data_IF_097232359432
#
_entry.id   IF_097232359432
#
_cell.length_a   1.000
_cell.length_b   1.000
_cell.length_c   1.000
_cell.angle_alpha   90.00
_cell.angle_beta   90.00
_cell.angle_gamma   90.00
#
_symmetry.space_group_name_H-M   'P 1'
#
loop_
_entity.id
_entity.type
_entity.pdbx_description
1 polymer ?
#
# COMPACT_ATOMS: atom_id res chain seq x y z
N UNK A 1 5.71 -1.97 -0.64
CA UNK A 1 7.19 -1.65 -0.55
C UNK A 1 7.83 -3.03 -0.81
N UNK A 2 7.58 -4.04 0.24
CA UNK A 2 8.25 -4.97 0.49
C UNK A 2 7.02 -6.20 0.47
N UNK A 3 7.06 -7.27 0.72
CA UNK A 3 6.23 -8.40 1.27
C UNK A 3 7.08 -8.88 2.63
N UNK A 4 6.50 -9.05 3.37
CA UNK A 4 7.11 -9.51 4.52
C UNK A 4 8.20 -8.86 5.57
N UNK A 5 8.32 -7.84 5.25
CA UNK A 5 9.43 -6.81 5.66
C UNK A 5 8.35 -6.23 7.11
N UNK A 6 9.18 -5.48 7.97
CA UNK A 6 8.25 -4.57 8.43
C UNK A 6 7.56 -3.45 8.17
N UNK A 7 6.30 -3.58 8.54
CA UNK A 7 5.79 -2.27 7.94
C UNK A 7 3.91 -2.43 7.54
N UNK A 8 3.12 -1.55 8.19
CA UNK A 8 1.41 -2.26 7.93
C UNK A 8 0.96 -2.62 6.65
N UNK A 9 1.38 -1.85 5.15
CA UNK A 9 1.11 -2.25 4.19
C UNK A 9 2.06 -3.23 3.79
N UNK A 10 3.37 -3.44 4.19
CA UNK A 10 3.84 -4.82 3.47
C UNK A 10 3.56 -5.79 4.27
N UNK A 11 2.77 -5.82 5.35
CA UNK A 11 2.36 -6.93 6.07
C UNK A 11 0.56 -7.36 5.69
N UNK A 12 -0.03 -6.03 5.58
CA UNK A 12 -1.32 -5.97 4.49
C UNK A 12 -0.99 -6.96 3.50
N UNK A 13 -0.01 -6.54 2.53
CA UNK A 13 0.68 -7.36 0.95
C UNK A 13 0.40 -8.53 1.32
N UNK A 14 1.46 -8.87 2.16
CA UNK A 14 1.67 -10.68 2.39
C UNK A 14 0.80 -11.06 3.15
N UNK A 15 -0.48 -10.84 3.93
CA UNK A 15 -1.17 -11.46 4.32
C UNK A 15 -2.59 -11.62 3.34
N UNK A 16 -2.73 -10.92 2.29
CA UNK A 16 -3.23 -10.93 1.05
C UNK A 16 -2.87 -11.84 0.10
N UNK A 17 -1.89 -11.72 0.01
CA UNK A 17 -1.47 -12.80 -0.88
C UNK A 17 -1.19 -14.19 -0.25
N UNK A 18 -0.80 -14.43 0.95
CA UNK A 18 -0.51 -15.58 2.10
C UNK A 18 -2.21 -16.49 1.63
N UNK A 19 -3.05 -15.36 1.87
CA UNK A 19 -4.88 -15.89 2.00
C UNK A 19 -5.13 -16.19 0.60
N UNK A 20 -4.72 -15.74 -0.74
CA UNK A 20 -5.44 -16.29 -1.57
C UNK A 20 -4.27 -16.37 -2.29
N UNK A 21 -2.88 -17.19 -1.95
CA UNK A 21 -2.36 -18.17 -2.73
C UNK A 21 -2.84 -19.45 -3.57
N UNK A 22 -3.80 -20.35 -3.42
CA UNK A 22 -4.64 -20.85 -3.94
C UNK A 22 -5.64 -20.58 -4.89
N UNK A 23 -5.67 -19.02 -4.81
CA UNK A 23 -7.07 -18.26 -5.56
C UNK A 23 -7.03 -18.83 -7.06
N UNK A 24 -8.00 -19.34 -7.88
CA UNK A 24 -8.02 -19.55 -9.45
C UNK A 24 -8.79 -18.38 -9.80
N UNK A 25 -9.62 -17.24 -9.43
CA UNK A 25 -9.58 -15.99 -9.44
C UNK A 25 -9.17 -15.00 -9.45
N UNK A 26 -8.13 -15.33 -8.57
CA UNK A 26 -7.51 -13.94 -8.81
C UNK A 26 -5.91 -14.02 -9.23
N UNK A 27 -5.07 -13.57 -9.54
CA UNK A 27 -4.03 -13.13 -9.73
C UNK A 27 -3.10 -11.97 -9.02
N UNK A 28 -2.16 -12.07 -8.28
CA UNK A 28 -1.55 -10.73 -7.69
C UNK A 28 -0.56 -10.76 -8.34
N UNK A 29 0.37 -9.55 -8.74
CA UNK A 29 1.04 -8.49 -9.24
C UNK A 29 1.85 -7.43 -7.96
N UNK A 30 2.83 -7.48 -7.66
CA UNK A 30 3.36 -7.16 -6.40
C UNK A 30 4.76 -6.28 -6.79
N UNK A 31 4.55 -4.49 -6.77
CA UNK A 31 5.41 -3.78 -6.91
C UNK A 31 6.61 -4.35 -5.47
N UNK A 32 7.80 -4.36 -5.47
CA UNK A 32 8.91 -4.83 -4.69
C UNK A 32 10.25 -3.36 -4.49
N UNK A 33 10.64 -2.87 -3.89
CA UNK A 33 11.77 -2.13 -3.99
C UNK A 33 12.99 -2.98 -3.78
N UNK A 34 13.39 -2.87 -4.49
CA UNK A 34 14.77 -3.87 -4.48
C UNK A 34 15.93 -3.25 -3.99
N UNK A 35 16.22 -1.90 -3.01
CA UNK A 35 17.57 -1.37 -2.83
C UNK A 35 16.94 -0.32 -1.36
N UNK A 36 18.14 0.00 -0.80
CA UNK A 36 17.54 0.79 0.21
C UNK A 36 16.56 0.34 1.53
N UNK A 37 16.23 1.29 2.36
CA UNK A 37 15.38 0.70 3.64
C UNK A 37 14.01 0.29 3.38
N UNK A 38 13.64 -0.92 3.75
CA UNK A 38 12.55 -1.54 3.67
C UNK A 38 12.64 -2.08 2.13
N UNK A 39 13.70 -2.15 1.40
CA UNK A 39 13.67 -3.50 0.42
C UNK A 39 13.47 -4.79 0.92
N UNK A 40 13.07 -5.75 0.09
CA UNK A 40 12.60 -7.22 0.35
C UNK A 40 13.76 -7.53 -0.35
N UNK A 41 13.93 -8.82 0.89
CA UNK A 41 14.92 -9.06 0.19
C UNK A 41 14.21 -11.19 0.56
N UNK A 42 14.03 -11.27 -1.08
CA UNK A 42 13.54 -12.62 -1.09
C UNK A 42 14.27 -13.81 -0.66
N UNK A 43 15.39 -14.10 -0.10
CA UNK A 43 16.22 -14.97 0.47
C UNK A 43 15.52 -15.14 1.30
N UNK A 44 14.91 -14.44 2.02
CA UNK A 44 14.57 -14.88 3.66
C UNK A 44 13.02 -15.22 3.65
N UNK A 45 12.34 -15.15 2.19
CA UNK A 45 11.12 -15.91 2.25
C UNK A 45 11.05 -17.43 1.98
N UNK A 46 10.55 -18.42 2.64
CA UNK A 46 10.21 -19.77 1.96
C UNK A 46 9.57 -19.88 1.08
N UNK A 47 9.97 -20.47 -0.12
CA UNK A 47 8.70 -20.63 -0.78
C UNK A 47 8.85 -19.86 -2.34
N UNK A 48 10.02 -18.99 -1.99
CA UNK A 48 10.21 -17.95 -3.24
C UNK A 48 10.85 -18.96 -4.72
N UNK A 49 10.00 -18.44 -5.97
CA UNK A 49 10.97 -18.85 -7.35
C UNK A 49 10.99 -17.60 -7.86
N UNK A 50 12.51 -17.79 -8.38
CA UNK A 50 13.39 -16.58 -9.02
C UNK A 50 12.73 -17.04 -10.21
N UNK A 51 12.36 -16.06 -10.83
CA UNK A 51 12.34 -15.54 -12.74
C UNK A 51 13.12 -15.23 -13.36
N UNK A 52 13.99 -13.60 -13.01
CA UNK A 52 15.12 -12.94 -13.11
C UNK A 52 15.87 -12.68 -12.02
N UNK A 53 16.51 -11.71 -12.50
CA UNK A 53 17.24 -10.80 -11.77
C UNK A 53 16.51 -9.43 -10.93
N UNK A 54 15.50 -9.49 -11.44
CA UNK A 54 14.12 -8.35 -11.24
C UNK A 54 12.91 -8.76 -10.83
N UNK A 55 12.74 -10.35 -11.38
CA UNK A 55 11.53 -10.75 -10.77
C UNK A 55 11.82 -11.85 -10.34
N UNK A 56 10.56 -12.54 -9.31
CA UNK A 56 9.92 -13.85 -8.68
C UNK A 56 8.58 -14.21 -8.62
N UNK A 57 8.11 -15.03 -8.18
CA UNK A 57 7.01 -15.70 -7.41
C UNK A 57 6.84 -16.19 -6.27
N UNK A 58 5.80 -15.76 -5.75
CA UNK A 58 5.96 -15.88 -4.10
C UNK A 58 4.74 -16.34 -4.09
N UNK A 59 3.83 -16.72 -2.58
CA UNK A 59 2.36 -17.53 -3.08
C UNK A 59 1.31 -16.85 -4.13
N UNK A 60 2.04 -17.39 -4.84
CA UNK A 60 1.41 -17.73 -6.49
C UNK A 60 1.11 -15.91 -6.84
N UNK A 61 2.24 -15.38 -6.45
CA UNK A 61 2.22 -13.45 -6.92
C UNK A 61 3.44 -13.74 -7.41
N UNK A 62 2.98 -12.94 -8.42
CA UNK A 62 4.26 -12.57 -9.21
C UNK A 62 4.66 -10.99 -8.87
N UNK A 63 6.02 -10.86 -8.29
CA UNK A 63 6.47 -10.13 -7.65
C UNK A 63 7.87 -9.38 -8.49
N UNK A 64 7.80 -8.21 -9.41
CA UNK A 64 9.14 -7.36 -9.75
C UNK A 64 9.19 -6.41 -8.77
N UNK A 65 10.64 -6.32 -8.80
CA UNK A 65 11.64 -5.17 -8.14
C UNK A 65 12.04 -3.68 -8.57
N UNK A 66 11.86 -2.54 -8.65
CA UNK A 66 12.06 -1.39 -8.02
C UNK A 66 13.35 -0.79 -7.81
N UNK A 67 14.33 -0.37 -8.60
CA UNK A 67 15.25 0.31 -7.97
C UNK A 67 15.41 1.95 -7.91
N UNK A 68 15.68 1.85 -6.95
CA UNK A 68 15.22 3.53 -6.46
C UNK A 68 16.52 4.22 -6.20
N UNK A 69 16.77 5.27 -7.02
CA UNK A 69 17.92 5.96 -6.67
C UNK A 69 17.65 6.70 -5.13
N UNK A 70 19.23 7.35 -4.90
CA UNK A 70 19.04 7.91 -3.40
C UNK A 70 18.83 9.00 -3.95
N UNK A 71 17.97 9.62 -3.42
CA UNK A 71 17.02 11.40 -3.91
C UNK A 71 16.42 11.29 -2.39
N UNK A 72 16.63 10.84 -1.30
CA UNK A 72 15.93 11.44 -0.02
C UNK A 72 14.50 10.83 -0.03
N UNK A 73 13.46 11.88 0.64
CA UNK A 73 12.37 11.79 0.70
C UNK A 73 11.54 11.55 -0.80
N UNK A 74 11.96 12.00 -1.98
CA UNK A 74 11.28 11.94 -3.04
C UNK A 74 11.46 10.49 -3.77
N UNK A 75 12.06 9.89 -2.88
CA UNK A 75 12.86 8.05 -3.53
C UNK A 75 11.24 7.59 -3.54
N UNK A 76 10.01 7.97 -2.71
CA UNK A 76 9.11 7.11 -2.20
C UNK A 76 7.87 7.92 -3.32
N UNK A 77 8.27 8.50 -3.51
CA UNK A 77 7.25 9.28 -5.34
C UNK A 77 7.95 8.69 -6.36
N UNK A 78 9.06 8.53 -6.10
CA UNK A 78 9.74 7.81 -7.56
C UNK A 78 9.09 6.50 -7.68
N UNK A 79 9.50 5.73 -6.50
CA UNK A 79 8.91 4.44 -6.59
C UNK A 79 7.52 4.43 -7.11
N UNK A 80 6.62 4.92 -6.01
CA UNK A 80 5.06 4.60 -6.57
C UNK A 80 4.95 5.18 -8.41
N UNK A 81 5.43 5.95 -8.40
CA UNK A 81 5.53 6.31 -10.31
C UNK A 81 6.11 5.14 -10.91
N UNK A 82 7.33 4.33 -10.75
CA UNK A 82 7.94 3.84 -11.38
C UNK A 82 7.14 2.66 -11.16
N UNK A 83 6.53 2.09 -10.37
CA UNK A 83 5.50 0.91 -10.08
C UNK A 83 4.52 0.94 -10.85
N UNK A 84 3.70 2.00 -10.79
CA UNK A 84 2.74 2.24 -11.67
C UNK A 84 2.84 2.21 -12.90
N UNK A 85 4.01 2.38 -13.60
CA UNK A 85 4.64 2.50 -14.57
C UNK A 85 4.55 1.15 -15.35
N UNK A 86 5.40 0.12 -14.32
CA UNK A 86 5.53 -1.05 -14.71
C UNK A 86 4.53 -2.21 -14.63
N UNK A 87 3.36 -1.26 -13.23
CA UNK A 87 1.88 -2.12 -13.73
C UNK A 87 1.39 -2.17 -15.16
N UNK A 88 1.47 -0.57 -15.66
CA UNK A 88 0.93 -0.34 -16.41
C UNK A 88 1.29 -1.34 -18.14
N UNK A 89 3.03 -1.34 -18.11
CA UNK A 89 3.70 -1.86 -18.99
C UNK A 89 2.98 -3.54 -18.99
N UNK A 90 2.79 -3.87 -17.85
CA UNK A 90 2.86 -5.60 -17.64
C UNK A 90 0.89 -6.05 -17.86
N UNK A 91 0.26 -4.97 -17.64
CA UNK A 91 -0.96 -5.15 -18.49
C UNK A 91 -1.09 -5.48 -19.61
N UNK A 92 -0.59 -4.33 -20.32
CA UNK A 92 -0.72 -4.12 -21.52
C UNK A 92 0.07 -5.59 -22.69
N UNK A 93 1.44 -5.97 -21.94
CA UNK A 93 2.38 -6.94 -22.22
C UNK A 93 1.44 -8.54 -22.50
N UNK A 94 1.07 -8.45 -21.13
CA UNK A 94 0.04 -9.31 -21.28
C UNK A 94 -1.24 -9.79 -21.20
N UNK A 95 -1.66 -8.49 -21.94
CA UNK A 95 -2.79 -8.54 -22.29
C UNK A 95 -3.78 -8.48 -21.33
N UNK A 96 -3.63 -8.63 -19.83
CA UNK A 96 -4.94 -8.72 -18.55
C UNK A 96 -6.12 -7.54 -18.86
N UNK A 97 -7.10 -8.43 -18.56
CA UNK A 97 -8.35 -8.03 -18.85
C UNK A 97 -8.68 -7.37 -17.47
N UNK A 98 -9.43 -6.45 -16.96
CA UNK A 98 -10.06 -6.55 -15.44
C UNK A 98 -9.36 -5.61 -14.36
N UNK A 99 -8.17 -5.72 -15.04
CA UNK A 99 -7.00 -5.61 -13.70
C UNK A 99 -7.80 -4.25 -12.60
N UNK A 100 -7.48 -4.48 -11.49
CA UNK A 100 -7.23 -3.83 -10.58
C UNK A 100 -5.88 -3.13 -9.92
N UNK A 101 -6.10 -2.18 -10.25
CA UNK A 101 -4.23 -1.42 -10.04
C UNK A 101 -4.47 -0.50 -8.22
N UNK A 102 -4.04 -1.22 -7.23
CA UNK A 102 -4.28 -0.96 -6.20
C UNK A 102 -3.31 -0.08 -5.07
N UNK A 103 -3.74 1.26 -5.09
CA UNK A 103 -2.53 1.61 -4.81
C UNK A 103 -2.64 2.52 -3.36
N UNK A 104 -1.79 2.20 -2.66
CA UNK A 104 -1.44 2.36 -1.22
C UNK A 104 -0.68 3.89 -0.85
N UNK A 105 -1.52 4.41 -0.20
CA UNK A 105 -1.12 5.91 0.26
C UNK A 105 -1.43 6.93 -0.93
N UNK A 106 -1.18 8.10 -0.81
CA UNK A 106 -1.58 9.16 -1.55
C UNK A 106 -0.23 10.20 -1.35
N UNK A 107 0.80 9.50 -1.91
CA UNK A 107 1.82 10.11 -2.68
C UNK A 107 2.05 10.79 -3.99
N UNK A 108 1.40 10.61 -5.12
CA UNK A 108 1.64 10.28 -6.35
C UNK A 108 0.49 11.40 -7.07
N UNK A 109 -0.24 12.22 -6.29
CA UNK A 109 -1.15 13.24 -6.47
C UNK A 109 -1.47 13.89 -8.00
N UNK A 110 -0.41 14.20 -8.25
CA UNK A 110 -0.38 15.23 -9.53
C UNK A 110 0.24 14.64 -10.50
N UNK A 111 0.15 13.05 -10.86
CA UNK A 111 0.61 11.87 -12.03
C UNK A 111 -0.56 11.39 -12.09
N UNK A 112 -1.68 10.86 -10.82
CA UNK A 112 -2.17 9.86 -10.56
C UNK A 112 -3.53 9.66 -11.83
N UNK A 113 -3.44 10.83 -12.24
CA UNK A 113 -4.62 10.85 -13.85
C UNK A 113 -4.02 10.58 -14.89
N UNK A 114 -3.19 10.82 -15.26
CA UNK A 114 -2.76 9.98 -16.37
C UNK A 114 -2.52 8.81 -15.82
N UNK A 115 -2.28 8.07 -15.26
CA UNK A 115 -1.85 6.75 -14.75
C UNK A 115 -3.23 6.52 -14.85
N UNK A 116 -4.14 6.75 -14.51
CA UNK A 116 -5.82 6.48 -14.61
C UNK A 116 -6.17 6.24 -15.70
N UNK A 117 -5.98 7.37 -16.72
CA UNK A 117 -6.57 7.45 -18.03
C UNK A 117 -5.79 6.44 -18.94
N UNK A 118 -4.39 5.75 -18.55
CA UNK A 118 -3.93 4.82 -19.22
C UNK A 118 -4.34 3.35 -18.67
N UNK A 119 -4.47 3.30 -17.57
CA UNK A 119 -5.27 2.04 -16.87
C UNK A 119 -6.28 2.21 -17.65
N UNK A 120 -7.47 3.01 -17.76
CA UNK A 120 -8.99 2.45 -18.66
C UNK A 120 -8.55 2.29 -19.55
N UNK A 121 -7.63 3.01 -20.50
CA UNK A 121 -7.45 2.58 -22.14
C UNK A 121 -7.00 0.69 -22.05
N UNK A 122 -6.23 0.69 -20.76
CA UNK A 122 -6.36 -0.72 -20.90
C UNK A 122 -7.32 -2.17 -20.28
N UNK A 123 -8.55 -1.12 -20.27
CA UNK A 123 -9.57 -1.89 -19.47
C UNK A 123 -9.69 -2.19 -18.09
N UNK A 124 -8.62 -1.23 -17.06
CA UNK A 124 -8.25 -1.90 -15.88
C UNK A 124 -9.15 -0.53 -15.62
N UNK A 125 -8.99 -0.65 -13.44
CA UNK A 125 -9.79 0.50 -12.82
C UNK A 125 -8.19 0.95 -11.65
N UNK A 126 -8.29 1.75 -11.13
CA UNK A 126 -8.05 2.36 -10.21
C UNK A 126 -8.42 2.36 -8.91
N UNK A 127 -7.60 1.63 -7.62
CA UNK A 127 -8.53 1.36 -6.08
C UNK A 127 -7.22 2.24 -5.53
N UNK A 128 -7.94 2.63 -4.34
CA UNK A 128 -6.76 3.80 -3.54
C UNK A 128 -6.84 3.16 -2.04
N UNK A 129 -6.07 3.12 -1.14
CA UNK A 129 -6.09 2.88 -0.43
C UNK A 129 -5.32 4.58 0.51
N UNK A 130 -6.19 5.20 1.03
CA UNK A 130 -5.65 6.78 1.37
C UNK A 130 -4.40 6.30 2.48
N UNK A 131 -4.52 5.73 3.34
CA UNK A 131 -3.97 5.91 4.34
C UNK A 131 -4.46 6.71 5.70
N UNK A 132 -3.94 7.53 5.94
CA UNK A 132 -5.11 8.53 7.00
C UNK A 132 -4.08 9.57 7.08
N UNK A 133 -4.56 10.85 6.96
CA UNK A 133 -3.65 11.87 7.39
C UNK A 133 -2.79 12.50 7.69
N UNK A 134 -1.84 11.99 6.31
CA UNK A 134 -0.11 12.26 6.50
C UNK A 134 0.19 13.43 6.24
N UNK A 135 -0.68 14.12 5.82
CA UNK A 135 -0.03 15.74 6.21
C UNK A 135 -0.99 16.54 7.51
N UNK A 136 -1.14 15.59 8.52
CA UNK A 136 -1.20 16.45 9.82
C UNK A 136 -0.33 15.61 10.51
N UNK A 137 0.99 14.48 9.64
CA UNK A 137 2.30 14.14 11.11
C UNK A 137 2.66 15.09 11.35
N UNK A 138 3.65 15.76 12.30
CA UNK A 138 4.38 16.43 12.91
C UNK A 138 5.52 16.67 12.01
N UNK A 139 6.12 15.42 12.18
CA UNK A 139 7.49 14.80 11.55
C UNK A 139 7.40 15.98 10.00
N UNK A 140 6.66 16.38 9.39
CA UNK A 140 6.68 17.16 8.12
C UNK A 140 6.36 18.54 8.17
N UNK A 141 7.40 18.81 7.84
CA UNK A 141 6.87 21.20 7.40
C UNK A 141 6.29 21.55 6.61
N UNK A 142 6.03 22.35 6.95
CA UNK A 142 4.79 23.10 6.08
C UNK A 142 4.37 22.84 4.63
N UNK A 143 5.95 23.04 4.08
CA UNK A 143 5.26 22.74 2.85
C UNK A 143 5.09 21.24 2.07
N UNK A 144 5.49 20.61 2.40
CA UNK A 144 5.63 19.17 2.59
C UNK A 144 3.95 18.74 3.15
N UNK A 145 3.56 19.03 4.17
CA UNK A 145 2.05 19.13 4.57
C UNK A 145 1.01 19.26 3.48
N UNK A 146 1.74 20.66 2.88
CA UNK A 146 0.80 21.33 2.06
C UNK A 146 0.32 20.47 0.43
N UNK A 147 1.94 20.27 0.43
CA UNK A 147 1.68 18.89 -0.35
C UNK A 147 1.51 17.71 -0.40
N UNK A 148 1.15 16.94 0.33
CA UNK A 148 0.06 15.65 1.05
C UNK A 148 -1.37 15.93 1.09
N UNK A 149 -1.31 17.26 1.45
CA UNK A 149 -3.22 17.63 1.33
C UNK A 149 -3.57 17.54 -0.23
N UNK A 150 -2.77 18.20 -0.71
CA UNK A 150 -3.62 18.40 -2.20
C UNK A 150 -3.11 17.02 -3.12
N UNK A 151 -1.81 16.42 -2.69
CA UNK A 151 -1.76 14.98 -3.46
C UNK A 151 -2.90 14.11 -2.74
N UNK A 152 -3.20 14.15 -1.37
CA UNK A 152 -4.48 13.08 -1.26
C UNK A 152 -5.83 13.57 -1.93
N UNK A 153 -6.45 14.79 -2.11
CA UNK A 153 -7.61 15.08 -2.52
C UNK A 153 -7.21 14.77 -4.18
N UNK A 154 -6.22 14.81 -4.48
CA UNK A 154 -5.78 14.45 -6.27
C UNK A 154 -6.20 13.02 -6.39
N UNK A 155 -5.80 12.51 -5.56
CA UNK A 155 -5.41 11.03 -5.65
C UNK A 155 -6.98 10.42 -5.53
N UNK A 156 -7.90 10.83 -4.44
CA UNK A 156 -8.99 10.43 -4.21
C UNK A 156 -9.84 11.17 -5.12
N UNK A 157 -9.73 12.06 -6.28
CA UNK A 157 -10.47 12.46 -6.66
C UNK A 157 -10.34 11.64 -8.37
N UNK A 158 -9.14 10.89 -8.87
CA UNK A 158 -8.49 10.42 -9.63
C UNK A 158 -8.50 8.68 -9.89
N UNK A 159 -8.87 8.41 -8.42
CA UNK A 159 -9.61 6.78 -8.13
C UNK A 159 -11.01 6.38 -8.57
N UNK A 160 -11.01 5.40 -8.89
CA UNK A 160 -12.22 4.64 -9.23
C UNK A 160 -12.66 4.12 -8.16
N UNK A 161 -12.18 3.57 -7.04
CA UNK A 161 -13.32 2.93 -5.67
C UNK A 161 -11.87 3.48 -5.00
N UNK A 162 -11.98 3.82 -3.18
CA UNK A 162 -11.56 4.52 -2.28
C UNK A 162 -11.97 3.21 -1.37
N UNK A 163 -10.92 2.24 -0.73
CA UNK A 163 -10.64 1.62 0.01
C UNK A 163 -10.17 1.81 1.47
N UNK A 164 -10.86 2.08 2.53
CA UNK A 164 -10.41 3.07 3.82
C UNK A 164 -10.38 1.82 4.67
N UNK A 165 -9.25 2.07 5.90
CA UNK A 165 -8.88 0.81 6.52
C UNK A 165 -9.74 0.92 7.76
N UNK A 166 -10.18 2.46 7.81
CA UNK A 166 -11.19 2.15 8.89
C UNK A 166 -12.52 3.39 9.14
N UNK A 167 -13.63 2.63 9.18
CA UNK A 167 -14.73 3.58 9.07
C UNK A 167 -14.39 5.28 9.19
N UNK A 168 -13.76 5.58 10.29
CA UNK A 168 -13.36 7.37 10.01
C UNK A 168 -12.70 7.73 9.54
N UNK A 169 -11.99 6.93 8.62
CA UNK A 169 -11.02 7.65 7.61
C UNK A 169 -12.07 7.40 6.28
N UNK A 170 -12.79 6.92 6.09
CA UNK A 170 -14.37 6.90 5.05
C UNK A 170 -14.94 8.30 5.59
N UNK A 171 -15.29 8.45 6.58
CA UNK A 171 -16.32 9.88 6.99
C UNK A 171 -15.49 10.85 6.58
N UNK A 172 -14.05 10.79 7.12
CA UNK A 172 -12.63 11.76 6.76
C UNK A 172 -12.93 12.37 5.44
N UNK A 173 -13.02 10.86 4.52
CA UNK A 173 -12.83 11.31 3.25
C UNK A 173 -13.89 12.16 2.23
N UNK A 174 -15.00 11.85 3.19
CA UNK A 174 -16.83 12.32 2.53
C UNK A 174 -16.31 13.82 3.43
N UNK A 175 -16.31 14.10 4.47
CA UNK A 175 -16.15 15.29 5.31
C UNK A 175 -15.43 16.02 4.32
N UNK A 176 -13.79 15.73 3.92
CA UNK A 176 -12.79 16.38 3.11
C UNK A 176 -13.27 17.18 1.47
N UNK A 177 -13.69 16.11 0.99
CA UNK A 177 -14.32 15.85 -0.24
C UNK A 177 -14.94 16.12 -1.38
N UNK A 178 -16.12 15.90 -0.56
CA UNK A 178 -17.45 15.84 -1.36
C UNK A 178 -17.96 17.06 -1.63
N UNK A 179 -18.39 17.33 -3.06
CA UNK A 179 -18.54 19.13 -3.25
C UNK A 179 -17.57 19.71 -3.47
N UNK A 180 -16.25 19.46 -2.98
CA UNK A 180 -14.87 20.41 -3.11
C UNK A 180 -14.26 20.26 -4.55
N UNK A 181 -14.93 20.26 -5.20
CA UNK A 181 -14.07 19.87 -6.74
C UNK A 181 -14.16 18.06 -7.05
N UNK A 182 -14.89 17.19 -5.90
CA UNK A 182 -15.07 15.72 -6.58
C UNK A 182 -16.60 15.54 -5.93
N UNK A 183 -17.31 15.22 -7.22
CA UNK A 183 -18.54 14.81 -7.56
C UNK A 183 -19.27 13.84 -6.14
N UNK A 184 -19.90 14.13 -5.77
CA UNK A 184 -20.78 13.48 -4.42
C UNK A 184 -20.91 12.21 -4.99
N UNK A 185 -20.54 11.18 -4.21
CA UNK A 185 -20.62 9.42 -4.21
C UNK A 185 -19.63 9.33 -5.52
N UNK A 186 -18.61 10.00 -5.84
CA UNK A 186 -17.82 9.61 -6.86
C UNK A 186 -16.38 9.93 -6.41
N UNK A 187 -15.00 9.11 -6.32
CA UNK A 187 -15.30 8.07 -6.27
C UNK A 187 -16.28 7.23 -4.76
N UNK A 188 -16.57 5.87 -5.94
CA UNK A 188 -17.34 4.97 -4.91
C UNK A 188 -15.84 5.10 -3.59
N UNK A 189 -17.08 4.71 -2.07
CA UNK A 189 -15.54 4.45 -0.84
C UNK A 189 -16.50 3.13 0.12
N UNK A 190 -15.76 2.28 0.71
CA UNK A 190 -15.60 1.73 1.33
C UNK A 190 -14.94 1.60 2.68
N UNK A 191 -14.75 0.43 3.82
CA UNK A 191 -14.17 1.10 4.60
C UNK A 191 -13.73 -0.80 5.12
N UNK A 192 -12.82 -1.44 4.95
CA UNK A 192 -11.97 -2.56 4.88
C UNK A 192 -11.30 -2.46 6.31
N UNK A 193 -11.54 -3.16 7.68
CA UNK A 193 -10.32 -3.06 8.49
C UNK A 193 -9.73 -4.34 8.56
N UNK A 194 -8.27 -3.22 8.81
CA UNK A 194 -6.68 -4.67 8.86
C UNK A 194 -7.29 -5.66 9.76
N UNK A 195 -7.43 -6.92 9.56
CA UNK A 195 -7.19 -8.06 10.54
C UNK A 195 -6.31 -7.70 11.46
N UNK A 196 -6.44 -8.69 12.69
CA UNK A 196 -5.24 -9.02 13.80
C UNK A 196 -5.57 -10.38 13.92
N UNK A 197 -3.87 -10.58 14.13
CA UNK A 197 -3.62 -12.59 14.46
C UNK A 197 -4.04 -12.42 15.72
N UNK A 198 -5.10 -13.52 16.49
CA UNK A 198 -5.55 -13.78 17.34
C UNK A 198 -4.65 -14.74 18.18
N UNK A 199 -3.37 -14.19 18.09
CA UNK A 199 -2.45 -15.28 18.66
C UNK A 199 -2.51 -14.92 20.40
N UNK A 200 -2.26 -15.88 21.04
CA UNK A 200 -2.08 -16.08 22.39
C UNK A 200 -0.41 -15.79 22.65
N UNK A 201 -0.46 -14.99 23.58
CA UNK A 201 0.93 -14.62 24.12
C UNK A 201 2.12 -15.60 24.29
N UNK A 202 3.00 -15.92 24.27
CA UNK A 202 3.69 -17.24 24.78
C UNK A 202 4.51 -16.83 25.94
N UNK A 203 4.45 -15.72 26.15
CA UNK A 203 4.64 -15.35 27.84
C UNK A 203 3.58 -15.63 28.83
N UNK A 204 4.29 -16.34 29.82
CA UNK A 204 2.93 -16.85 30.93
C UNK A 204 3.01 -14.88 31.45
N UNK A 205 1.42 -15.43 31.84
CA UNK A 205 1.13 -13.39 32.67
C UNK A 205 2.25 -13.50 33.85
N UNK A 206 2.97 -14.21 34.20
CA UNK A 206 3.81 -14.24 35.38
C UNK A 206 5.05 -13.91 35.24
N UNK A 207 5.50 -13.89 33.67
CA UNK A 207 6.72 -14.57 33.32
C UNK A 207 7.70 -12.99 33.71
N UNK A 208 8.92 -12.82 34.16
CA UNK A 208 9.72 -12.04 34.64
C UNK A 208 9.87 -11.35 33.19
N UNK A 209 10.09 -11.45 32.38
CA UNK A 209 10.48 -10.57 31.34
C UNK A 209 9.38 -9.58 30.82
N UNK A 210 7.84 -9.97 31.26
CA UNK A 210 6.69 -9.56 31.20
C UNK A 210 6.51 -8.30 32.64
N UNK A 211 6.96 -9.33 33.63
CA UNK A 211 6.65 -7.94 34.87
C UNK A 211 7.78 -7.04 35.10
N UNK A 212 9.06 -7.61 34.50
CA UNK A 212 9.84 -6.21 34.17
C UNK A 212 9.54 -5.19 33.15
N UNK A 213 8.75 -5.28 31.87
CA UNK A 213 8.39 -4.32 30.79
C UNK A 213 7.49 -3.39 31.83
N UNK A 214 6.24 -4.29 32.47
CA UNK A 214 5.39 -3.62 33.02
C UNK A 214 5.86 -2.40 33.86
N UNK A 215 7.06 -2.92 34.79
CA UNK A 215 7.78 -1.82 35.36
C UNK A 215 8.55 -0.49 34.97
N UNK A 216 9.10 -1.13 34.36
CA UNK A 216 9.82 -0.22 33.27
C UNK A 216 9.02 0.74 32.24
N UNK A 217 7.73 0.32 31.99
CA UNK A 217 6.76 1.52 31.30
C UNK A 217 5.69 1.96 32.65
N UNK A 218 5.73 1.72 33.20
CA UNK A 218 5.22 2.00 34.90
C UNK A 218 3.25 1.77 34.39
N UNK A 219 3.14 0.86 33.95
CA UNK A 219 2.11 0.12 33.26
C UNK A 219 1.81 -1.22 34.52
N UNK A 220 0.22 -1.05 35.41
CA UNK A 220 -0.15 -1.86 36.55
C UNK A 220 -0.81 -3.12 35.30
N UNK A 221 -0.67 -4.47 35.80
CA UNK A 221 -1.29 -5.15 35.22
C UNK A 221 -3.01 -5.56 35.48
#
# INVERSE_FOLDING_TARGET
KSLGAYGGYETFVYKLTEYNRNSKDLKFHVACKANGDGCMDETQLEGVTRLSDTEFEFNNTHCFKIKVPNIGSAAAIYYDIAALNMCCQYIEKEHIKNAIVYVLACRIGPFLANFQKRIHKLGGKVYLNPDGHEWMRAKWSLPVRKYWKISEKMMVKHSDFVICDSINIEKYIHECYDGRGIKKGNPKTTYIAYGAETRKSMLADDSEKLLNWYKEKGVTP
#
